data_IF_310332429672
#
_entry.id   IF_310332429672
#
_cell.length_a   1.000
_cell.length_b   1.000
_cell.length_c   1.000
_cell.angle_alpha   90.00
_cell.angle_beta   90.00
_cell.angle_gamma   90.00
#
_symmetry.space_group_name_H-M   'P 1'
#
loop_
_entity.id
_entity.type
_entity.pdbx_description
1 polymer ?
#
# COMPACT_ATOMS: atom_id res chain seq x y z
N UNK A 1 -6.50 -1.09 19.93
CA UNK A 1 -6.67 -2.09 18.56
C UNK A 1 -5.51 -2.84 18.39
N UNK A 2 -5.94 -4.36 18.35
CA UNK A 2 -5.19 -5.44 17.99
C UNK A 2 -4.23 -5.36 16.81
N UNK A 3 -3.39 -5.68 16.53
CA UNK A 3 -2.60 -5.89 15.25
C UNK A 3 -3.10 -7.33 15.07
N UNK A 4 -3.87 -7.87 14.23
CA UNK A 4 -3.63 -8.87 13.73
C UNK A 4 -3.34 -9.29 12.19
N UNK A 5 -2.50 -8.85 12.37
CA UNK A 5 -1.41 -9.23 10.80
C UNK A 5 -0.18 -10.57 11.02
N UNK A 6 0.24 -11.30 12.12
CA UNK A 6 0.98 -12.21 12.21
C UNK A 6 -0.74 -13.55 11.95
N UNK A 7 -1.80 -13.19 12.87
CA UNK A 7 -2.97 -14.17 12.36
C UNK A 7 -3.52 -14.24 10.56
N UNK A 8 -3.19 -13.36 10.18
CA UNK A 8 -3.60 -13.01 8.39
C UNK A 8 -2.28 -13.71 7.82
N UNK A 9 -1.08 -13.80 7.92
CA UNK A 9 0.36 -14.11 7.27
C UNK A 9 0.12 -15.70 7.70
N UNK A 10 -0.21 -16.13 9.12
CA UNK A 10 -0.44 -17.37 8.87
C UNK A 10 -1.27 -18.53 8.20
N UNK A 11 -2.97 -17.44 8.08
CA UNK A 11 -3.26 -18.03 7.26
C UNK A 11 -2.98 -17.51 5.80
N UNK A 12 -2.56 -16.87 4.91
CA UNK A 12 -1.93 -17.12 3.76
C UNK A 12 -1.46 -18.27 3.60
N UNK A 13 -0.27 -18.24 4.41
CA UNK A 13 0.64 -19.79 4.13
C UNK A 13 -0.37 -21.11 4.02
N UNK A 14 -1.66 -21.39 5.09
CA UNK A 14 -2.07 -22.09 5.00
C UNK A 14 -2.73 -22.95 3.36
N UNK A 15 -3.43 -21.38 2.71
CA UNK A 15 -4.24 -21.59 2.27
C UNK A 15 -3.05 -21.20 0.67
N UNK A 16 -1.96 -20.59 0.57
CA UNK A 16 -1.14 -20.94 -0.40
C UNK A 16 -1.01 -21.91 -1.16
N UNK A 17 -1.40 -22.22 -2.14
CA UNK A 17 -1.17 -23.21 -3.49
C UNK A 17 0.11 -22.44 -4.71
N UNK A 18 1.53 -22.70 -4.49
CA UNK A 18 2.11 -22.56 -5.59
C UNK A 18 2.24 -23.18 -6.71
N UNK A 19 1.35 -23.97 -6.76
CA UNK A 19 1.17 -24.78 -8.24
C UNK A 19 0.30 -23.60 -8.83
N UNK A 20 -0.43 -23.36 -8.27
CA UNK A 20 -1.97 -22.40 -9.08
C UNK A 20 -1.33 -21.27 -9.07
N UNK A 21 -0.70 -20.95 -10.30
CA UNK A 21 -0.10 -19.46 -10.68
C UNK A 21 -1.04 -18.91 -11.90
N UNK A 22 -1.86 -17.49 -11.79
CA UNK A 22 -2.72 -17.45 -12.49
C UNK A 22 -1.64 -16.80 -13.44
N UNK A 23 -1.23 -16.93 -15.06
CA UNK A 23 -0.74 -17.29 -15.93
C UNK A 23 -0.32 -15.98 -16.13
N UNK A 24 -1.58 -14.64 -16.26
CA UNK A 24 -1.48 -13.26 -16.95
C UNK A 24 -1.59 -11.72 -16.04
N UNK A 25 -0.57 -12.27 -14.98
CA UNK A 25 -0.89 -11.33 -13.76
C UNK A 25 0.55 -11.05 -12.97
N UNK A 26 1.81 -11.66 -13.74
CA UNK A 26 3.01 -11.30 -13.68
C UNK A 26 3.37 -9.92 -14.01
N UNK A 27 4.03 -8.92 -12.95
CA UNK A 27 4.66 -7.56 -12.84
C UNK A 27 5.94 -7.71 -12.59
N UNK A 28 6.81 -6.45 -13.37
CA UNK A 28 7.73 -6.34 -12.87
C UNK A 28 8.17 -4.89 -12.83
N UNK A 29 8.37 -4.18 -11.90
CA UNK A 29 8.43 -2.71 -11.93
C UNK A 29 10.15 -2.36 -11.06
N UNK A 30 10.47 -1.44 -11.52
CA UNK A 30 11.69 -1.19 -10.75
C UNK A 30 11.43 0.34 -9.81
N UNK A 31 12.19 0.14 -8.97
CA UNK A 31 12.14 1.21 -8.25
C UNK A 31 12.78 2.62 -8.48
N UNK A 32 12.26 3.99 -8.63
CA UNK A 32 12.67 5.57 -9.11
C UNK A 32 14.36 5.50 -8.55
N UNK A 33 15.00 5.07 -7.76
CA UNK A 33 16.03 5.41 -7.60
C UNK A 33 16.72 4.00 -8.04
N UNK A 34 16.10 2.91 -8.89
CA UNK A 34 16.69 1.90 -9.83
C UNK A 34 17.71 0.86 -9.34
N UNK A 35 17.24 1.13 -7.62
CA UNK A 35 18.14 0.18 -6.93
C UNK A 35 17.44 -1.41 -6.86
N UNK A 36 16.01 -0.92 -6.79
CA UNK A 36 15.06 -2.52 -6.47
C UNK A 36 14.42 -2.84 -7.45
N UNK A 37 14.04 -4.07 -7.76
CA UNK A 37 12.92 -4.63 -8.63
C UNK A 37 11.55 -5.19 -7.66
N UNK A 38 10.74 -5.02 -7.74
CA UNK A 38 9.72 -5.99 -7.46
C UNK A 38 9.03 -6.85 -8.31
N UNK A 39 8.41 -7.67 -8.39
CA UNK A 39 8.48 -8.85 -8.74
C UNK A 39 7.07 -9.29 -8.40
N UNK A 40 6.27 -9.04 -8.95
CA UNK A 40 4.84 -10.15 -8.26
C UNK A 40 4.26 -10.74 -9.29
N UNK A 41 3.61 -11.98 -8.74
CA UNK A 41 2.46 -13.49 -9.09
C UNK A 41 1.63 -13.38 -8.28
N UNK A 42 0.32 -13.67 -9.16
CA UNK A 42 -0.85 -13.93 -8.32
C UNK A 42 -1.06 -15.45 -8.32
N UNK A 43 -1.11 -15.99 -7.20
CA UNK A 43 -1.61 -17.47 -6.94
C UNK A 43 -2.78 -17.61 -6.68
N UNK A 44 -3.46 -19.10 -7.14
CA UNK A 44 -5.00 -19.20 -6.46
C UNK A 44 -4.89 -20.13 -5.67
N UNK A 45 -5.86 -20.05 -4.60
CA UNK A 45 -5.69 -20.58 -3.22
C UNK A 45 -6.55 -22.09 -3.49
N UNK A 46 -6.86 -22.63 -2.02
CA UNK A 46 -7.25 -24.39 -2.11
C UNK A 46 -8.90 -24.13 -2.58
N UNK A 47 -9.64 -25.16 -2.30
CA UNK A 47 -10.55 -25.41 -3.19
C UNK A 47 -11.84 -24.41 -2.63
N UNK A 48 -11.64 -24.31 -1.18
CA UNK A 48 -12.78 -23.40 -0.38
C UNK A 48 -11.37 -22.48 0.51
N UNK A 49 -11.25 -21.42 -0.15
CA UNK A 49 -10.53 -20.32 0.55
C UNK A 49 -11.07 -19.29 1.10
N UNK A 50 -9.94 -18.67 2.02
CA UNK A 50 -10.55 -17.28 2.90
C UNK A 50 -10.35 -16.26 2.18
N UNK A 51 -9.42 -16.81 1.34
CA UNK A 51 -8.69 -15.54 0.28
C UNK A 51 -8.83 -16.11 -1.36
N UNK A 52 -9.84 -15.33 -1.95
CA UNK A 52 -9.84 -15.95 -3.36
C UNK A 52 -8.37 -16.06 -4.42
N UNK A 53 -7.78 -15.36 -3.89
CA UNK A 53 -6.01 -15.00 -4.33
C UNK A 53 -5.47 -14.81 -3.73
N UNK A 54 -4.20 -15.03 -3.49
CA UNK A 54 -2.86 -14.41 -2.99
C UNK A 54 -1.62 -13.92 -4.17
N UNK A 55 -1.50 -12.76 -4.12
CA UNK A 55 0.00 -12.04 -4.78
C UNK A 55 0.79 -12.19 -3.96
N UNK A 56 2.30 -12.80 -4.48
CA UNK A 56 3.45 -13.07 -3.87
C UNK A 56 4.54 -11.84 -4.85
N UNK A 57 4.72 -11.06 -3.62
CA UNK A 57 5.50 -9.76 -4.32
C UNK A 57 6.85 -10.28 -3.74
N UNK A 58 8.17 -9.91 -4.38
CA UNK A 58 9.48 -10.49 -4.06
C UNK A 58 10.42 -9.05 -4.11
N UNK A 59 10.98 -8.52 -3.34
CA UNK A 59 11.70 -7.27 -3.69
C UNK A 59 13.23 -8.29 -3.47
N UNK A 60 13.71 -7.66 -5.08
CA UNK A 60 15.50 -7.79 -4.91
C UNK A 60 15.52 -6.28 -5.38
N UNK A 61 17.30 -6.75 -4.87
CA UNK A 61 18.52 -5.67 -5.31
C UNK A 61 18.83 -5.78 -6.76
N UNK A 62 19.04 -4.78 -7.06
CA UNK A 62 19.55 -4.72 -8.97
C UNK A 62 20.85 -4.81 -8.79
N UNK A 63 21.49 -5.61 -9.45
CA UNK A 63 22.84 -5.89 -9.86
C UNK A 63 23.38 -6.79 -9.02
N UNK A 64 22.92 -6.97 -7.82
CA UNK A 64 22.80 -8.64 -7.11
C UNK A 64 22.66 -9.42 -7.13
N UNK A 65 20.80 -9.49 -7.88
CA UNK A 65 19.80 -10.17 -7.49
C UNK A 65 19.74 -10.46 -6.19
N UNK A 66 20.14 -10.20 -5.17
CA UNK A 66 19.75 -10.43 -3.55
C UNK A 66 18.04 -10.47 -3.55
N UNK A 67 17.97 -11.01 -2.68
CA UNK A 67 16.07 -11.17 -2.34
C UNK A 67 15.95 -10.45 -1.43
N UNK A 68 15.31 -9.35 -0.99
CA UNK A 68 15.39 -8.64 0.71
C UNK A 68 13.95 -8.65 0.87
N UNK A 69 12.60 -9.10 0.44
CA UNK A 69 11.60 -9.13 0.96
C UNK A 69 11.29 -10.38 0.19
N UNK A 70 10.06 -11.22 1.02
CA UNK A 70 9.16 -12.22 0.00
C UNK A 70 7.97 -11.58 0.73
N UNK A 71 7.04 -10.89 0.88
CA UNK A 71 5.60 -10.69 0.95
C UNK A 71 4.64 -11.36 0.15
N UNK A 72 3.60 -11.45 0.83
CA UNK A 72 2.20 -12.46 0.62
C UNK A 72 0.81 -11.04 0.22
N UNK A 73 0.07 -10.73 -0.54
CA UNK A 73 -0.92 -10.09 -0.18
C UNK A 73 -2.17 -10.56 0.02
N UNK A 74 -3.60 -10.78 0.63
CA UNK A 74 -4.57 -11.65 0.44
C UNK A 74 -5.72 -11.19 -0.32
N UNK A 75 -5.68 -10.93 -1.78
CA UNK A 75 -6.42 -10.11 -2.78
C UNK A 75 -5.23 -10.29 -4.11
N UNK A 76 -6.06 -10.26 -5.08
CA UNK A 76 -5.39 -10.08 -6.10
C UNK A 76 -4.83 -8.92 -6.88
N UNK A 77 -5.26 -7.57 -6.47
CA UNK A 77 -4.92 -6.35 -6.55
C UNK A 77 -3.60 -6.03 -5.47
N UNK A 78 -2.48 -5.56 -5.91
CA UNK A 78 -1.29 -5.05 -4.91
C UNK A 78 -1.04 -3.68 -5.16
N UNK A 79 -2.41 -2.53 -4.50
CA UNK A 79 -1.52 -1.29 -4.48
C UNK A 79 -0.18 -1.27 -3.66
N UNK A 80 0.70 -0.39 -4.36
CA UNK A 80 2.22 -0.12 -3.39
C UNK A 80 2.64 1.50 -4.37
N UNK A 81 3.43 1.98 -3.34
CA UNK A 81 4.57 3.04 -3.93
C UNK A 81 5.77 3.07 -3.56
N UNK A 82 6.56 3.30 -3.92
CA UNK A 82 7.80 3.53 -3.56
C UNK A 82 8.27 5.01 -2.88
N UNK A 83 8.89 4.97 -1.65
CA UNK A 83 8.90 6.30 -0.99
C UNK A 83 10.50 6.43 -0.52
N UNK A 84 11.15 7.37 -0.97
CA UNK A 84 12.44 7.77 -0.42
C UNK A 84 12.30 8.64 1.10
N UNK A 85 13.11 8.15 1.60
CA UNK A 85 13.04 9.45 3.08
C UNK A 85 14.02 9.15 3.59
N UNK A 86 14.78 10.20 4.37
CA UNK A 86 15.87 10.45 5.12
C UNK A 86 16.92 9.89 5.13
N UNK A 87 17.64 9.29 3.68
CA UNK A 87 18.46 8.32 3.05
C UNK A 87 17.56 6.48 3.11
N UNK A 88 16.87 6.24 3.34
CA UNK A 88 15.93 5.17 3.45
C UNK A 88 15.08 5.35 2.06
N UNK A 89 14.77 3.96 1.57
CA UNK A 89 14.29 3.70 0.50
C UNK A 89 12.93 2.45 1.21
N UNK A 90 11.80 3.23 1.08
CA UNK A 90 10.35 2.14 1.31
C UNK A 90 9.76 1.48 0.22
N UNK A 91 9.33 0.30 0.56
CA UNK A 91 7.94 0.27 -0.08
C UNK A 91 6.57 -0.09 0.66
N UNK A 92 5.75 0.87 0.23
CA UNK A 92 4.20 0.47 1.29
C UNK A 92 3.24 -0.28 0.36
N UNK A 93 2.70 -0.85 1.17
CA UNK A 93 1.45 -2.02 0.28
C UNK A 93 1.03 -2.57 1.24
N UNK A 94 -0.33 -3.02 1.16
CA UNK A 94 -1.49 -3.49 2.33
C UNK A 94 -1.06 -4.90 1.56
N UNK A 95 -0.45 -6.01 2.97
CA UNK A 95 -0.73 -7.04 3.01
C UNK A 95 -1.94 -8.16 3.21
N UNK A 96 -2.81 -7.25 4.13
CA UNK A 96 -4.20 -7.04 4.31
C UNK A 96 -4.87 -6.23 3.48
N UNK A 97 -6.35 -6.61 2.73
CA UNK A 97 -7.42 -5.82 2.14
C UNK A 97 -7.22 -4.25 2.61
N UNK A 98 -7.66 -4.62 4.00
CA UNK A 98 -7.48 -3.34 5.01
C UNK A 98 -6.80 -3.06 5.75
N UNK A 99 -5.50 -3.44 5.36
CA UNK A 99 -4.30 -3.41 6.10
C UNK A 99 -3.16 -2.31 5.73
N UNK A 100 -2.38 -2.12 6.37
CA UNK A 100 -0.52 -1.80 6.26
C UNK A 100 0.63 -1.72 6.55
N UNK A 101 1.43 -1.53 5.37
CA UNK A 101 2.70 -2.22 5.18
C UNK A 101 4.11 -1.54 5.05
N UNK A 102 4.79 -1.26 5.20
CA UNK A 102 6.11 -1.22 5.55
C UNK A 102 7.05 -1.74 5.29
N UNK A 103 8.16 -1.90 3.83
CA UNK A 103 9.40 -2.75 3.79
C UNK A 103 10.50 -1.51 4.42
N UNK A 104 11.48 -1.28 4.91
CA UNK A 104 12.58 -0.23 5.42
C UNK A 104 13.48 -1.31 4.06
N UNK A 105 13.71 -1.02 3.06
CA UNK A 105 14.98 -1.40 1.94
C UNK A 105 16.21 -1.44 2.42
N UNK A 106 16.51 -0.31 3.31
CA UNK A 106 17.63 -0.03 3.43
C UNK A 106 18.44 -0.98 4.54
N UNK A 107 16.95 -1.04 5.48
CA UNK A 107 17.63 -1.67 6.85
C UNK A 107 17.09 -3.02 6.84
N UNK A 108 15.91 -3.45 6.02
CA UNK A 108 15.60 -4.63 5.76
C UNK A 108 14.58 -5.42 6.20
N UNK A 109 13.71 -4.22 6.77
CA UNK A 109 12.78 -4.27 8.01
C UNK A 109 11.71 -4.26 7.09
N UNK A 110 10.76 -5.31 8.56
CA UNK A 110 9.15 -5.06 7.91
C UNK A 110 8.50 -5.01 8.77
N UNK A 111 7.58 -4.30 8.62
CA UNK A 111 6.58 -3.46 9.70
C UNK A 111 5.13 -3.89 9.24
N UNK A 112 3.87 -4.75 9.66
CA UNK A 112 2.98 -5.17 8.80
C UNK A 112 1.88 -4.51 10.38
N UNK A 113 0.39 -4.01 10.15
CA UNK A 113 -0.43 -3.83 10.38
C UNK A 113 -1.93 -4.50 9.83
N UNK A 114 -2.70 -5.07 9.96
CA UNK A 114 -4.18 -5.62 9.76
C UNK A 114 -4.92 -5.14 11.27
N UNK A 115 -6.15 -4.97 10.68
CA UNK A 115 -7.17 -4.88 11.88
C UNK A 115 -8.12 -5.87 12.05
N UNK A 116 -9.00 -5.64 12.68
CA UNK A 116 -10.38 -6.61 13.07
C UNK A 116 -11.33 -6.52 11.66
N UNK A 117 -11.03 -5.96 11.20
CA UNK A 117 -11.94 -6.04 9.83
C UNK A 117 -12.72 -3.75 9.97
N UNK A 118 -13.84 -3.65 8.51
CA UNK A 118 -14.01 -2.27 8.54
C UNK A 118 -13.43 -1.21 8.63
N UNK A 119 -12.35 -1.54 8.27
CA UNK A 119 -11.29 0.01 7.89
C UNK A 119 -10.89 0.28 6.75
N UNK A 120 -10.43 1.59 6.23
CA UNK A 120 -10.20 2.19 5.58
C UNK A 120 -9.10 1.55 4.26
N UNK A 121 -9.25 1.05 3.35
CA UNK A 121 -8.75 0.22 2.16
C UNK A 121 -7.78 1.28 1.36
N UNK A 122 -6.43 1.58 1.92
CA UNK A 122 -5.61 1.89 0.73
C UNK A 122 -5.52 1.32 -0.43
N UNK A 123 -5.57 2.75 -1.59
CA UNK A 123 -5.79 2.04 -3.25
C UNK A 123 -4.53 3.09 -3.92
N UNK A 124 -4.84 4.00 -3.52
CA UNK A 124 -3.71 4.97 -4.02
C UNK A 124 -2.55 5.74 -3.09
N UNK A 125 -1.33 5.97 -3.60
CA UNK A 125 -0.17 6.88 -2.66
C UNK A 125 0.22 7.80 -3.08
N UNK A 126 0.06 9.22 -2.51
CA UNK A 126 0.46 10.51 -2.40
C UNK A 126 1.40 11.13 -1.39
N UNK A 127 2.65 10.47 -1.34
CA UNK A 127 3.54 11.03 -0.17
C UNK A 127 3.54 13.01 -0.69
N UNK A 128 3.70 13.70 0.12
CA UNK A 128 3.90 14.64 0.02
C UNK A 128 5.47 15.63 -0.09
N UNK A 129 5.54 16.45 -0.67
CA UNK A 129 6.77 17.30 -1.40
C UNK A 129 8.33 16.68 -0.59
N UNK A 130 7.97 16.87 1.01
CA UNK A 130 8.72 16.98 1.86
C UNK A 130 9.11 15.20 2.51
N UNK A 131 8.10 14.20 2.01
CA UNK A 131 7.70 13.04 2.56
C UNK A 131 7.71 13.13 3.90
N UNK A 132 6.91 14.09 4.62
CA UNK A 132 6.45 14.10 6.24
C UNK A 132 5.20 13.46 6.32
N UNK A 133 4.06 14.16 5.10
CA UNK A 133 2.80 13.19 5.23
C UNK A 133 2.54 12.12 3.78
N UNK A 134 1.69 11.20 4.31
CA UNK A 134 0.99 10.60 3.11
C UNK A 134 -0.45 10.59 3.02
N UNK A 135 -0.88 11.11 2.14
CA UNK A 135 -2.17 11.15 1.43
C UNK A 135 -2.78 10.12 1.15
N UNK A 136 -3.58 8.96 1.37
CA UNK A 136 -3.58 8.02 0.65
C UNK A 136 -5.40 8.16 0.27
N UNK A 137 -5.60 8.29 -1.26
CA UNK A 137 -7.08 7.35 -1.51
C UNK A 137 -7.04 6.27 -0.78
N UNK A 138 -8.87 6.12 -0.57
CA UNK A 138 -8.86 4.76 -0.73
C UNK A 138 -10.53 4.67 -0.31
N UNK A 139 -11.30 3.68 0.28
CA UNK A 139 -12.52 3.51 0.37
C UNK A 139 -12.78 2.58 1.64
N UNK A 140 -13.72 2.32 2.12
CA UNK A 140 -14.41 1.29 3.14
C UNK A 140 -15.30 0.49 1.92
N UNK A 141 -15.29 -1.00 1.52
CA UNK A 141 -15.91 -1.68 0.70
C UNK A 141 -16.29 -1.15 -0.53
N UNK A 142 -15.57 -0.28 -1.54
CA UNK A 142 -15.72 0.84 -2.58
C UNK A 142 -16.80 1.78 -2.35
N UNK A 143 -17.53 2.26 -1.39
CA UNK A 143 -17.69 3.72 -0.79
C UNK A 143 -17.58 3.44 0.70
N UNK A 144 -18.00 4.72 1.18
CA UNK A 144 -17.64 6.01 0.63
C UNK A 144 -15.75 5.89 0.42
N UNK A 145 -15.43 6.83 -0.76
CA UNK A 145 -14.19 6.80 -0.72
C UNK A 145 -13.43 8.33 -0.03
N UNK A 146 -11.90 8.19 0.26
CA UNK A 146 -11.98 9.47 0.96
C UNK A 146 -10.33 9.42 0.78
N UNK A 147 -9.82 10.69 0.86
CA UNK A 147 -8.62 11.54 1.04
C UNK A 147 -8.13 11.00 2.50
N UNK A 148 -7.64 9.83 3.41
CA UNK A 148 -6.91 9.89 4.37
C UNK A 148 -5.28 10.76 4.84
N UNK A 149 -4.98 11.41 5.45
CA UNK A 149 -3.55 11.94 5.33
C UNK A 149 -3.00 11.37 6.46
N UNK A 150 -1.96 10.47 6.52
CA UNK A 150 -1.32 9.80 7.76
C UNK A 150 0.06 10.96 7.97
N UNK A 151 0.64 10.86 9.03
CA UNK A 151 1.49 11.21 9.71
C UNK A 151 3.05 10.43 9.47
N UNK A 152 3.72 10.20 8.36
CA UNK A 152 4.65 9.55 7.84
C UNK A 152 6.05 9.77 8.12
N UNK A 153 5.97 10.56 9.36
CA UNK A 153 7.59 10.53 9.94
C UNK A 153 8.42 9.28 10.39
N UNK A 154 7.60 8.51 11.05
CA UNK A 154 8.00 7.40 11.69
C UNK A 154 7.62 6.05 10.70
N UNK A 155 7.97 5.67 9.58
CA UNK A 155 6.76 4.64 8.46
C UNK A 155 7.12 3.28 8.95
N UNK A 156 7.69 2.89 10.24
CA UNK A 156 8.44 1.21 10.39
C UNK A 156 7.17 2.05 11.81
N UNK A 157 6.26 2.39 12.37
CA UNK A 157 5.10 2.56 13.54
C UNK A 157 3.81 2.69 12.74
N UNK A 158 3.61 1.00 12.72
CA UNK A 158 1.93 1.06 12.52
C UNK A 158 0.70 0.93 13.07
N UNK A 159 -0.30 0.57 13.49
CA UNK A 159 -0.84 1.88 12.12
C UNK A 159 -0.32 3.29 12.44
N UNK A 160 0.00 3.81 10.72
CA UNK A 160 0.34 5.29 10.89
C UNK A 160 -0.63 6.11 11.49
N UNK A 161 0.32 7.04 12.53
CA UNK A 161 -0.72 8.21 13.20
C UNK A 161 -2.26 9.55 11.48
N UNK A 162 -3.10 9.25 12.03
CA UNK A 162 -4.47 10.05 11.00
C UNK A 162 -4.02 11.27 11.66
N UNK A 163 -3.99 12.64 10.25
CA UNK A 163 -3.73 13.79 10.54
C UNK A 163 -5.29 14.21 10.91
N UNK A 164 -5.48 13.59 9.00
CA UNK A 164 -6.79 14.81 8.81
C UNK A 164 -7.59 13.64 7.92
N UNK A 165 -9.12 13.81 7.57
CA UNK A 165 -9.30 12.70 6.36
C UNK A 165 -10.74 13.70 5.92
N UNK A 166 -10.78 13.46 4.43
CA UNK A 166 -12.02 14.23 3.95
C UNK A 166 -12.43 13.50 2.89
N UNK A 167 -13.91 13.60 2.72
CA UNK A 167 -14.84 12.71 1.66
C UNK A 167 -14.16 13.36 0.07
N UNK A 168 -14.63 12.68 -0.76
CA UNK A 168 -14.04 12.89 -2.27
C UNK A 168 -15.20 13.56 -2.66
N UNK A 169 -15.17 14.60 -3.55
CA UNK A 169 -16.11 15.48 -3.65
C UNK A 169 -16.51 14.97 -5.02
N UNK A 170 -17.28 13.17 -4.88
CA UNK A 170 -17.58 12.83 -6.35
C UNK A 170 -17.03 11.36 -6.26
N UNK A 171 -17.86 10.43 -7.47
CA UNK A 171 -17.07 9.16 -7.01
C UNK A 171 -16.19 8.75 -7.97
N UNK A 172 -15.96 9.67 -9.01
CA UNK A 172 -14.72 9.77 -10.07
C UNK A 172 -13.38 10.94 -9.31
N UNK A 173 -13.65 11.70 -8.50
CA UNK A 173 -12.81 12.43 -7.84
C UNK A 173 -11.82 12.16 -7.96
N UNK A 174 -10.27 12.52 -8.07
CA UNK A 174 -8.92 11.80 -7.73
C UNK A 174 -8.08 12.91 -7.36
N UNK A 175 -7.16 12.43 -6.38
CA UNK A 175 -5.94 13.10 -6.30
C UNK A 175 -5.25 13.65 -7.21
N UNK A 176 -4.60 14.93 -7.27
CA UNK A 176 -4.37 15.61 -8.47
C UNK A 176 -3.14 15.65 -7.70
N UNK A 177 -2.46 16.29 -7.24
CA UNK A 177 -0.81 16.75 -6.48
C UNK A 177 -0.74 17.24 -5.17
N UNK A 178 0.55 17.44 -5.08
CA UNK A 178 0.26 18.02 -3.34
C UNK A 178 0.99 19.58 -3.97
N UNK A 179 0.43 20.71 -3.84
CA UNK A 179 0.54 22.29 -4.16
C UNK A 179 1.78 22.14 -3.56
N UNK A 180 1.83 21.48 -1.63
CA UNK A 180 3.13 22.10 -1.02
C UNK A 180 2.42 21.09 -0.09
N UNK A 181 3.84 21.05 1.35
CA UNK A 181 4.02 19.85 2.10
C UNK A 181 2.22 19.67 3.10
N UNK A 182 1.80 21.00 3.17
CA UNK A 182 0.27 20.98 3.79
C UNK A 182 -0.51 21.32 2.90
N UNK A 183 -1.01 21.39 1.62
CA UNK A 183 -2.03 21.94 0.61
C UNK A 183 -2.06 20.77 -0.25
N UNK A 184 -3.24 19.99 -0.80
CA UNK A 184 -2.85 19.13 -1.86
C UNK A 184 -4.41 19.83 -2.74
N UNK A 185 -4.79 19.05 -3.70
CA UNK A 185 -5.44 19.38 -4.38
C UNK A 185 -6.16 18.28 -5.26
N UNK A 186 -7.50 18.17 -4.75
CA UNK A 186 -8.59 16.75 -5.78
C UNK A 186 -9.22 17.72 -6.90
N UNK A 187 -9.16 16.98 -8.12
CA UNK A 187 -9.93 17.47 -9.35
C UNK A 187 -11.14 16.33 -9.45
N UNK A 188 -12.51 16.86 -9.29
CA UNK A 188 -13.24 16.36 -9.63
C UNK A 188 -14.08 15.25 -10.80
N UNK A 189 -15.31 15.35 -10.50
CA UNK A 189 -15.94 14.84 -11.98
C UNK A 189 -16.44 15.76 -12.89
N UNK A 190 -16.38 17.14 -12.70
CA UNK A 190 -16.50 18.13 -13.44
C UNK A 190 -15.29 18.78 -14.34
N UNK A 191 -14.35 18.02 -13.53
CA UNK A 191 -13.08 18.76 -13.85
C UNK A 191 -12.59 20.36 -12.70
N UNK A 192 -13.22 20.40 -11.66
CA UNK A 192 -13.21 21.51 -10.72
C UNK A 192 -12.17 20.93 -9.96
N UNK A 193 -11.09 21.70 -9.49
CA UNK A 193 -10.29 21.79 -8.29
C UNK A 193 -10.45 21.89 -7.08
N UNK A 194 -10.52 20.92 -5.99
CA UNK A 194 -10.48 21.24 -4.71
C UNK A 194 -9.40 21.04 -3.88
N UNK A 195 -8.76 22.53 -2.98
CA UNK A 195 -7.79 22.41 -2.50
C UNK A 195 -8.22 22.37 -0.86
N UNK A 196 -7.04 21.60 -0.35
CA UNK A 196 -7.71 20.89 0.76
C UNK A 196 -6.14 21.67 1.61
N UNK A 197 -5.96 21.68 2.72
CA UNK A 197 -5.06 22.02 3.89
C UNK A 197 -4.80 21.09 4.73
N UNK A 198 -4.33 21.14 5.22
CA UNK A 198 -3.40 19.55 6.19
C UNK A 198 -3.06 20.74 7.23
N UNK A 199 -3.55 21.56 8.16
CA UNK A 199 -3.42 21.72 9.55
C UNK A 199 -3.33 21.50 10.41
#
# INVERSE_FOLDING_TARGET
MTNEIQRIRSAMEREFDPSFIMCDEHQEVTSPCGKYLLVTDVFGTTADPKFPSIVVAIVRKIGTGEVLATIKRNDDRLFFSWVARNNHDYLLFPEDLEGQSVIDLTERRIAGFASEGGDFIWTEFHPSHDTTKLAIVGCYWACPYQVTVYDFREPMMLPLPIICQFDLPGNNARFKEWESAEVFTVIDDQGQLHTYNVS
#
